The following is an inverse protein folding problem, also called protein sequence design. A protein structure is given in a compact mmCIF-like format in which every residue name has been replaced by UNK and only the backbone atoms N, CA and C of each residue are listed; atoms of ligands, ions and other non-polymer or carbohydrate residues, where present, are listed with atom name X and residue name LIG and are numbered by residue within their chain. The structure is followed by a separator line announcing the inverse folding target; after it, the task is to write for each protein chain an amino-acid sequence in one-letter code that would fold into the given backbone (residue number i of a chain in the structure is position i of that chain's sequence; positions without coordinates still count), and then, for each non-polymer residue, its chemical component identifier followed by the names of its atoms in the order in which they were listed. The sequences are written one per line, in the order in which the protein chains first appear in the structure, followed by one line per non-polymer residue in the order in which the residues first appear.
data_IF_828603868054
#
_entry.id   IF_828603868054
#
_cell.length_a   1.000
_cell.length_b   1.000
_cell.length_c   1.000
_cell.angle_alpha   90.00
_cell.angle_beta   90.00
_cell.angle_gamma   90.00
#
_symmetry.space_group_name_H-M   'P 1'
#
loop_
_entity.id
_entity.type
_entity.pdbx_description
1 polymer ?
#
# COMPACT_ATOMS: atom_id res chain seq x y z
N UNK A 1 -14.12 -16.81 -1.28
CA UNK A 1 -12.72 -17.25 -1.16
C UNK A 1 -12.41 -17.10 -0.10
N UNK A 2 -12.17 -16.15 1.12
CA UNK A 2 -11.29 -16.27 2.53
C UNK A 2 -12.00 -17.39 3.55
N UNK A 3 -13.14 -16.83 3.20
CA UNK A 3 -14.01 -17.91 3.94
C UNK A 3 -13.90 -19.45 3.38
N UNK A 4 -14.02 -19.66 2.17
CA UNK A 4 -13.54 -20.86 1.77
C UNK A 4 -12.81 -21.47 1.86
N UNK A 5 -11.21 -20.90 1.65
CA UNK A 5 -10.19 -21.45 2.41
C UNK A 5 -9.64 -21.38 3.68
N UNK A 6 -10.48 -20.73 4.98
CA UNK A 6 -10.41 -20.89 6.37
C UNK A 6 -10.85 -22.15 6.70
N UNK A 7 -12.44 -22.50 6.00
CA UNK A 7 -13.39 -23.51 6.14
C UNK A 7 -12.73 -25.02 5.13
N UNK A 8 -11.59 -24.91 5.22
CA UNK A 8 -10.54 -26.58 4.35
C UNK A 8 -11.14 -26.41 3.28
N UNK A 9 -11.68 -25.47 2.63
CA UNK A 9 -12.95 -25.69 0.80
C UNK A 9 -11.87 -24.66 0.12
N UNK A 10 -10.58 -24.35 0.15
CA UNK A 10 -9.17 -24.11 -0.89
C UNK A 10 -8.53 -24.80 -0.90
N UNK A 11 -7.83 -24.69 -1.82
CA UNK A 11 -6.65 -25.90 -2.75
C UNK A 11 -5.73 -25.74 -1.64
N UNK A 12 -4.90 -26.96 -1.71
CA UNK A 12 -3.32 -27.01 -1.04
C UNK A 12 -2.35 -26.05 -1.20
N UNK A 13 -2.35 -25.53 -0.02
CA UNK A 13 -1.22 -23.89 -0.56
C UNK A 13 -2.54 -22.48 -0.02
N UNK A 14 -4.11 -22.51 0.20
CA UNK A 14 -4.36 -22.04 0.69
C UNK A 14 -5.23 -20.55 -0.61
N UNK A 15 -5.69 -20.97 -1.66
CA UNK A 15 -6.01 -20.18 -2.77
C UNK A 15 -7.49 -21.14 -3.46
N UNK A 16 -8.31 -20.53 -4.03
CA UNK A 16 -9.24 -20.99 -5.01
C UNK A 16 -8.70 -20.88 -6.73
N UNK A 17 -9.30 -21.01 -7.55
CA UNK A 17 -9.31 -21.23 -8.94
C UNK A 17 -10.10 -20.04 -9.47
N UNK A 18 -9.53 -19.51 -10.58
CA UNK A 18 -9.95 -18.11 -11.08
C UNK A 18 -9.83 -19.51 -12.76
N UNK A 19 -11.30 -19.59 -13.20
CA UNK A 19 -11.20 -20.14 -14.56
C UNK A 19 -11.99 -19.35 -15.57
N UNK A 20 -11.49 -19.29 -16.70
CA UNK A 20 -12.02 -18.64 -17.94
C UNK A 20 -12.08 -18.99 -19.39
N UNK A 21 -12.28 -20.19 -19.03
CA UNK A 21 -12.15 -21.40 -19.94
C UNK A 21 -13.61 -21.05 -20.77
N UNK A 22 -14.38 -21.11 -19.97
CA UNK A 22 -16.01 -20.74 -20.61
C UNK A 22 -16.05 -19.94 -21.29
N UNK A 23 -15.20 -18.17 -21.31
CA UNK A 23 -14.78 -17.36 -22.24
C UNK A 23 -14.89 -17.58 -23.63
N UNK A 24 -13.99 -18.85 -24.10
CA UNK A 24 -13.32 -19.32 -25.12
C UNK A 24 -12.09 -18.56 -25.41
N UNK A 25 -11.17 -19.64 -26.22
CA UNK A 25 -9.48 -19.00 -26.29
C UNK A 25 -9.82 -17.43 -27.12
N UNK A 26 -10.84 -17.41 -28.52
CA UNK A 26 -10.48 -15.97 -28.78
C UNK A 26 -10.71 -14.78 -28.11
N UNK A 27 -11.55 -14.62 -27.49
CA UNK A 27 -11.80 -13.38 -26.49
C UNK A 27 -10.80 -13.76 -25.53
N UNK A 28 -10.76 -14.60 -24.52
CA UNK A 28 -9.64 -14.49 -23.71
C UNK A 28 -7.96 -13.59 -24.68
N UNK A 29 -7.45 -14.53 -25.37
CA UNK A 29 -6.53 -14.12 -25.89
C UNK A 29 -6.77 -12.22 -26.47
N UNK A 30 -7.69 -12.21 -27.78
CA UNK A 30 -8.35 -11.03 -28.13
C UNK A 30 -8.34 -9.74 -26.81
N UNK A 31 -9.04 -10.07 -25.58
CA UNK A 31 -9.65 -9.19 -24.65
C UNK A 31 -8.85 -8.93 -23.16
N UNK A 32 -7.69 -10.23 -23.03
CA UNK A 32 -7.46 -10.42 -22.04
C UNK A 32 -5.83 -11.10 -21.95
N UNK A 33 -5.30 -10.10 -22.99
CA UNK A 33 -4.18 -10.29 -23.19
C UNK A 33 -2.95 -10.10 -21.90
N UNK A 34 -3.05 -9.44 -21.15
CA UNK A 34 -2.78 -8.73 -20.38
C UNK A 34 -2.15 -10.05 -19.37
N UNK A 35 -4.05 -10.80 -18.76
CA UNK A 35 -3.80 -11.67 -17.55
C UNK A 35 -3.17 -13.09 -18.21
N UNK A 36 -3.28 -12.99 -19.88
CA UNK A 36 -2.72 -14.33 -20.72
C UNK A 36 -1.28 -14.26 -20.45
N UNK A 37 -0.35 -12.91 -20.58
CA UNK A 37 0.99 -13.13 -20.62
C UNK A 37 1.15 -12.70 -19.17
N UNK A 38 1.01 -12.46 -18.28
CA UNK A 38 1.01 -12.64 -17.04
C UNK A 38 1.32 -13.88 -16.13
N UNK A 39 0.19 -15.03 -16.88
CA UNK A 39 0.03 -16.32 -16.57
C UNK A 39 0.84 -17.07 -16.55
N UNK A 40 1.31 -17.01 -17.85
CA UNK A 40 2.36 -17.59 -18.93
C UNK A 40 3.46 -17.53 -18.28
N UNK A 41 3.75 -16.20 -18.29
CA UNK A 41 5.69 -15.71 -17.46
C UNK A 41 5.40 -15.89 -16.45
N UNK A 42 4.75 -15.69 -14.81
CA UNK A 42 5.13 -15.55 -13.69
C UNK A 42 4.63 -16.89 -13.01
N UNK A 43 3.12 -17.56 -13.54
CA UNK A 43 2.47 -18.82 -12.60
C UNK A 43 2.92 -19.79 -13.89
N UNK A 44 3.69 -19.79 -15.13
CA UNK A 44 3.59 -20.64 -16.31
C UNK A 44 2.17 -21.58 -16.46
N UNK A 45 1.42 -20.66 -16.13
CA UNK A 45 0.00 -21.44 -16.60
C UNK A 45 -0.92 -20.79 -17.95
N UNK A 46 -1.50 -21.64 -18.51
CA UNK A 46 -2.11 -20.88 -19.51
C UNK A 46 -3.76 -20.80 -19.94
N UNK A 47 -4.07 -19.49 -19.20
CA UNK A 47 -5.39 -19.54 -19.02
C UNK A 47 -6.75 -19.72 -19.63
N UNK A 48 -6.29 -20.22 -21.14
CA UNK A 48 -7.00 -20.78 -22.62
C UNK A 48 -7.44 -22.38 -21.94
N UNK A 49 -6.46 -22.50 -20.84
CA UNK A 49 -6.55 -24.29 -21.11
C UNK A 49 -6.53 -25.02 -19.66
N UNK A 50 -6.13 -23.84 -18.45
CA UNK A 50 -5.63 -24.19 -17.01
C UNK A 50 -6.55 -23.06 -15.96
N UNK A 51 -6.96 -23.26 -14.95
CA UNK A 51 -6.99 -22.73 -13.81
C UNK A 51 -6.40 -21.33 -13.41
N UNK A 52 -6.38 -20.44 -13.32
CA UNK A 52 -5.09 -19.23 -12.14
C UNK A 52 -5.27 -19.61 -10.77
N UNK A 53 -4.89 -19.93 -9.94
CA UNK A 53 -4.86 -19.55 -8.27
C UNK A 53 -4.64 -18.20 -7.83
N UNK A 54 -5.66 -17.41 -7.99
CA UNK A 54 -5.78 -16.55 -6.81
C UNK A 54 -6.28 -16.38 -5.59
N UNK A 55 -6.04 -15.54 -4.31
CA UNK A 55 -6.33 -15.27 -3.52
C UNK A 55 -6.34 -13.83 -3.36
N UNK A 56 -7.02 -13.37 -2.45
CA UNK A 56 -7.42 -11.72 -2.36
C UNK A 56 -6.09 -11.20 -1.42
N UNK A 57 -5.69 -10.01 -1.85
CA UNK A 57 -4.55 -9.15 -1.35
C UNK A 57 -4.75 -7.88 -1.47
N UNK A 58 -4.25 -7.44 -0.31
CA UNK A 58 -3.89 -5.64 -0.12
C UNK A 58 -3.71 -4.85 -1.59
N UNK A 59 -4.40 -3.90 -1.99
CA UNK A 59 -4.83 -3.75 -3.48
C UNK A 59 -4.86 -1.87 -2.95
N UNK A 60 -4.86 -1.10 -2.17
CA UNK A 60 -5.57 0.00 -2.00
C UNK A 60 -5.19 0.84 -1.08
N UNK A 61 -4.87 1.69 -0.18
CA UNK A 61 -4.93 2.86 0.25
C UNK A 61 -5.89 4.11 0.62
N UNK A 62 -7.15 3.80 1.32
CA UNK A 62 -7.94 5.02 1.25
C UNK A 62 -7.56 5.82 2.12
N UNK A 63 -6.63 5.70 3.68
CA UNK A 63 -6.07 6.52 4.56
C UNK A 63 -4.55 6.87 3.87
N UNK A 64 -4.78 7.88 4.64
CA UNK A 64 -3.00 8.66 4.06
C UNK A 64 -3.16 10.04 5.21
N UNK A 65 -2.33 11.30 4.49
CA UNK A 65 -1.97 12.44 5.15
C UNK A 65 -3.28 13.03 4.78
N UNK A 66 -4.08 13.56 6.11
CA UNK A 66 -4.91 14.41 6.57
C UNK A 66 -5.10 15.75 5.37
N UNK A 67 -5.74 15.92 4.48
CA UNK A 67 -5.84 17.23 3.61
C UNK A 67 -7.31 17.73 3.70
N UNK A 68 -7.24 19.59 3.91
CA UNK A 68 -8.31 19.38 2.89
C UNK A 68 -8.61 18.97 1.34
N UNK A 69 -9.55 20.08 1.01
CA UNK A 69 -9.77 19.96 -0.72
C UNK A 69 -8.61 20.62 -2.04
N UNK A 70 -7.92 21.29 -1.07
CA UNK A 70 -6.36 21.73 -1.95
C UNK A 70 -5.25 21.09 -1.60
N UNK A 71 -5.61 20.02 -0.61
CA UNK A 71 -4.26 19.32 -0.47
C UNK A 71 -3.00 19.97 0.47
N UNK A 72 -3.88 20.59 1.29
CA UNK A 72 -3.07 21.43 2.14
C UNK A 72 -3.32 20.72 3.57
N UNK A 73 -2.34 19.93 4.45
CA UNK A 73 -2.41 19.57 5.94
C UNK A 73 -2.67 20.46 6.62
N UNK A 74 -2.63 19.81 8.09
CA UNK A 74 -2.48 20.49 9.03
C UNK A 74 -0.91 21.29 9.18
N UNK A 75 -0.42 21.54 8.85
CA UNK A 75 1.65 21.55 8.61
C UNK A 75 1.65 22.66 7.42
N UNK A 76 2.20 23.77 7.60
CA UNK A 76 1.72 24.94 7.09
C UNK A 76 3.17 24.92 5.97
N UNK A 77 2.64 24.77 4.89
CA UNK A 77 3.87 24.49 3.56
C UNK A 77 4.15 23.28 2.99
N UNK A 78 3.34 22.06 3.46
CA UNK A 78 2.84 20.91 3.16
C UNK A 78 1.38 20.68 2.62
N UNK A 79 1.96 19.69 1.60
CA UNK A 79 0.60 19.52 0.65
C UNK A 79 0.61 17.94 -0.04
N UNK A 80 -0.16 17.45 0.31
CA UNK A 80 -0.43 16.00 0.06
C UNK A 80 -1.43 15.76 -1.19
N UNK A 81 -1.08 14.42 -2.14
CA UNK A 81 -2.16 14.44 -2.93
C UNK A 81 -2.29 12.75 -3.49
N UNK A 82 -2.91 12.36 -4.19
CA UNK A 82 -3.07 11.01 -4.68
C UNK A 82 -3.58 9.92 -3.07
N UNK A 83 -3.09 8.63 -3.98
CA UNK A 83 -3.30 7.65 -2.63
C UNK A 83 -2.61 7.63 -1.39
N UNK A 84 -1.34 8.61 -1.34
CA UNK A 84 -0.82 9.21 0.17
C UNK A 84 -1.35 9.98 0.71
N UNK A 85 -2.24 10.32 0.27
CA UNK A 85 -3.34 11.91 0.98
C UNK A 85 -4.71 11.02 1.27
N UNK A 86 -5.52 11.45 2.17
CA UNK A 86 -6.80 11.19 2.85
C UNK A 86 -7.44 12.36 3.06
N UNK A 87 -7.65 13.19 0.78
CA UNK A 87 -9.15 14.17 1.23
C UNK A 87 -10.42 13.67 1.79
N UNK A 88 -10.81 12.87 2.48
CA UNK A 88 -11.81 11.89 2.40
C UNK A 88 -12.96 11.71 1.11
N UNK A 89 -12.62 11.48 0.16
CA UNK A 89 -13.77 11.48 -1.10
C UNK A 89 -13.94 9.81 -0.91
N UNK A 90 -12.81 9.04 -0.76
CA UNK A 90 -13.26 7.27 -0.81
C UNK A 90 -13.72 6.82 0.59
N UNK A 91 -14.25 7.57 1.72
CA UNK A 91 -14.78 6.72 2.93
C UNK A 91 -13.86 5.58 3.25
N UNK A 92 -14.81 4.60 3.54
CA UNK A 92 -14.17 3.35 3.97
C UNK A 92 -14.29 2.61 2.98
N UNK A 93 -14.77 2.95 1.88
CA UNK A 93 -14.86 2.37 0.07
C UNK A 93 -14.79 2.68 -1.20
N UNK A 94 -13.37 2.76 -1.37
CA UNK A 94 -13.02 3.38 -2.91
C UNK A 94 -13.69 2.75 -4.00
N UNK A 95 -14.86 3.47 -4.94
CA UNK A 95 -15.16 2.79 -6.17
C UNK A 95 -13.96 2.88 -7.23
N UNK A 96 -13.90 1.49 -7.87
CA UNK A 96 -13.38 1.24 -9.16
C UNK A 96 -13.02 2.27 -9.74
N UNK A 97 -12.24 2.26 -10.40
CA UNK A 97 -11.91 3.33 -11.28
C UNK A 97 -11.18 4.36 -10.83
N UNK A 98 -11.43 5.53 -9.30
CA UNK A 98 -11.67 6.73 -9.37
C UNK A 98 -10.13 6.87 -8.77
N UNK A 99 -9.10 6.10 -8.24
CA UNK A 99 -7.84 6.45 -7.94
C UNK A 99 -6.82 6.98 -8.69
N UNK A 100 -7.04 6.97 -9.97
CA UNK A 100 -5.98 7.27 -11.06
C UNK A 100 -6.76 9.16 -11.27
N UNK A 101 -8.23 8.88 -11.78
CA UNK A 101 -8.57 10.08 -11.20
C UNK A 101 -8.56 11.56 -10.46
N UNK A 102 -8.70 10.74 -9.33
CA UNK A 102 -8.61 11.01 -7.83
C UNK A 102 -6.92 11.78 -8.11
N UNK A 103 -5.71 11.15 -8.43
CA UNK A 103 -4.73 11.53 -8.63
C UNK A 103 -4.20 12.54 -9.52
N UNK A 104 -4.85 12.37 -10.35
CA UNK A 104 -4.97 13.95 -11.75
C UNK A 104 -5.55 14.93 -11.05
N UNK A 105 -7.04 14.87 -10.11
CA UNK A 105 -7.77 15.72 -9.91
C UNK A 105 -7.28 16.87 -8.84
N UNK A 106 -6.45 15.99 -7.73
CA UNK A 106 -6.02 16.32 -6.55
C UNK A 106 -4.83 16.85 -6.69
N UNK A 107 -3.86 15.89 -7.90
CA UNK A 107 -2.52 16.03 -8.07
C UNK A 107 -2.70 17.93 -8.22
N UNK A 108 -3.63 17.72 -9.45
CA UNK A 108 -3.75 19.46 -10.28
C UNK A 108 -3.98 20.38 -8.99
N UNK A 109 -5.24 20.18 -8.04
CA UNK A 109 -5.47 21.34 -6.91
C UNK A 109 -4.30 21.79 -5.85
N UNK A 110 -3.71 20.26 -5.46
CA UNK A 110 -2.31 20.63 -4.58
C UNK A 110 -1.39 21.22 -5.32
N UNK A 111 -0.76 20.65 -6.01
CA UNK A 111 0.03 21.47 -6.90
C UNK A 111 -0.22 22.76 -7.34
N UNK A 112 -1.54 23.48 -7.81
CA UNK A 112 -1.62 24.60 -7.83
C UNK A 112 -1.49 25.46 -6.67
N UNK A 113 -1.99 24.81 -5.52
CA UNK A 113 -1.84 25.36 -3.92
C UNK A 113 -0.63 25.56 -3.45
N UNK A 114 0.21 24.60 -3.79
CA UNK A 114 1.70 24.49 -3.50
C UNK A 114 2.51 25.42 -4.04
N UNK A 115 2.21 25.37 -5.35
CA UNK A 115 3.03 26.44 -6.24
C UNK A 115 2.91 28.25 -5.59
N UNK A 116 1.33 28.14 -5.64
CA UNK A 116 1.05 29.61 -4.93
C UNK A 116 0.98 29.64 -3.39
N UNK A 117 1.38 28.87 -3.01
CA UNK A 117 2.29 28.95 -1.48
C UNK A 117 3.71 29.52 -1.19
N UNK A 118 4.04 28.79 -2.08
CA UNK A 118 5.65 28.61 -2.26
C UNK A 118 6.13 30.07 -3.17
N UNK A 119 5.41 30.68 -3.97
CA UNK A 119 5.50 32.68 -4.85
C UNK A 119 5.64 33.04 -3.18
N UNK A 120 4.88 33.38 -2.34
CA UNK A 120 4.71 34.02 -1.36
C UNK A 120 5.97 33.57 -0.16
N UNK A 121 5.64 32.41 -0.12
CA UNK A 121 6.36 31.91 1.42
C UNK A 121 7.92 32.33 1.07
N UNK A 122 8.59 32.65 2.52
CA UNK A 122 10.25 32.99 2.41
C UNK A 122 10.49 31.58 2.44
N UNK A 123 11.85 31.52 2.05
CA UNK A 123 12.58 30.40 1.85
C UNK A 123 12.83 29.93 3.09
N UNK A 124 12.63 28.77 3.98
CA UNK A 124 13.42 28.41 5.12
C UNK A 124 14.84 28.46 4.71
N UNK A 125 15.06 29.42 5.93
CA UNK A 125 17.20 29.23 6.80
C UNK A 125 17.53 27.24 6.84
N UNK A 126 17.77 26.66 5.92
CA UNK A 126 18.58 25.45 5.74
C UNK A 126 20.05 26.24 6.37
N UNK A 127 20.33 25.06 7.50
CA UNK A 127 21.76 24.85 8.22
C UNK A 127 22.27 23.59 8.18
N UNK A 128 23.42 23.49 7.93
CA UNK A 128 23.87 22.25 7.44
C UNK A 128 24.40 21.56 8.55
N UNK A 129 24.01 22.02 9.77
CA UNK A 129 24.07 21.50 11.79
C UNK A 129 22.53 20.41 10.90
N UNK A 130 20.96 21.21 10.42
CA UNK A 130 19.88 20.33 10.76
C UNK A 130 20.25 19.10 9.63
N UNK A 131 21.10 19.13 8.46
CA UNK A 131 20.94 17.93 7.40
C UNK A 131 22.61 16.82 8.26
N UNK A 132 23.36 17.61 8.73
CA UNK A 132 24.28 16.55 9.57
C UNK A 132 23.49 16.11 10.53
N UNK A 133 22.45 16.08 11.09
CA UNK A 133 21.44 16.10 12.46
C UNK A 133 20.79 14.33 11.87
N UNK A 134 20.35 14.79 10.79
CA UNK A 134 19.80 13.54 9.89
C UNK A 134 20.43 12.31 9.22
N UNK A 135 21.75 13.12 8.62
CA UNK A 135 22.90 11.98 7.98
C UNK A 135 23.32 11.26 8.99
N UNK A 136 23.76 11.76 10.16
CA UNK A 136 24.44 11.33 11.20
C UNK A 136 23.31 10.25 11.99
N UNK A 137 21.88 10.31 12.19
CA UNK A 137 21.63 9.25 12.69
C UNK A 137 21.12 7.76 11.59
N UNK A 138 21.38 8.34 10.09
CA UNK A 138 21.45 7.71 8.96
C UNK A 138 22.76 6.52 9.47
N UNK A 139 23.72 7.50 9.47
CA UNK A 139 24.84 7.07 8.91
C UNK A 139 25.38 5.88 10.41
N UNK A 140 25.19 6.36 11.72
CA UNK A 140 25.00 5.61 12.75
C UNK A 140 24.35 4.07 12.63
N UNK A 141 22.94 4.11 12.26
CA UNK A 141 22.43 3.36 11.86
C UNK A 141 23.23 2.01 11.48
N UNK A 142 23.48 2.54 9.78
CA UNK A 142 23.81 1.95 8.93
C UNK A 142 25.53 1.01 9.11
N UNK A 143 26.24 2.29 10.16
CA UNK A 143 26.90 1.38 10.59
C UNK A 143 27.52 0.19 12.15
N UNK A 144 26.06 0.05 12.40
CA UNK A 144 25.76 -0.41 13.19
C UNK A 144 26.55 -2.14 13.14
N UNK A 145 27.43 -2.44 13.95
CA UNK A 145 28.15 -4.05 13.65
C UNK A 145 26.98 -4.94 13.87
N UNK A 146 25.92 -4.93 14.89
CA UNK A 146 25.28 -5.89 14.79
C UNK A 146 23.26 -4.76 15.20
N UNK A 147 22.43 -5.98 14.87
CA UNK A 147 21.47 -5.78 15.55
C UNK A 147 20.03 -7.11 14.47
N UNK A 148 18.94 -6.40 14.74
CA UNK A 148 17.77 -7.30 13.83
C UNK A 148 17.91 -7.34 12.33
N UNK A 149 18.09 -8.30 11.22
CA UNK A 149 18.09 -8.02 9.93
C UNK A 149 16.86 -7.22 9.31
N UNK A 150 16.79 -5.86 8.73
CA UNK A 150 15.58 -5.23 8.18
C UNK A 150 14.77 -6.10 7.40
N UNK A 151 15.21 -6.70 6.72
CA UNK A 151 14.62 -7.63 5.98
C UNK A 151 14.11 -8.96 6.41
N UNK A 152 14.04 -9.25 7.31
CA UNK A 152 13.36 -10.30 8.28
C UNK A 152 12.24 -9.58 9.01
N UNK A 153 12.59 -8.36 9.60
CA UNK A 153 11.56 -7.41 10.57
C UNK A 153 10.24 -7.16 9.60
N UNK A 154 10.84 -6.88 7.93
CA UNK A 154 9.74 -6.48 6.97
C UNK A 154 8.74 -7.59 6.36
N UNK A 155 9.06 -8.73 6.62
CA UNK A 155 9.13 -10.13 5.75
C UNK A 155 8.01 -10.78 7.65
N UNK A 156 8.42 -10.34 8.66
CA UNK A 156 7.83 -10.61 10.08
C UNK A 156 6.22 -9.82 10.43
N UNK A 157 6.39 -8.29 9.78
CA UNK A 157 5.62 -7.43 9.82
C UNK A 157 4.51 -7.65 9.03
N UNK A 158 4.78 -8.15 7.53
CA UNK A 158 4.14 -8.30 6.52
C UNK A 158 3.05 -9.55 7.16
N UNK A 159 3.65 -10.61 7.77
CA UNK A 159 3.02 -12.04 7.59
C UNK A 159 1.73 -11.81 9.15
N UNK A 160 2.32 -10.25 9.80
CA UNK A 160 1.09 -10.55 10.89
C UNK A 160 0.02 -9.13 10.37
N UNK A 161 0.77 -8.53 9.26
CA UNK A 161 -0.87 -7.64 8.88
C UNK A 161 -1.46 -8.72 7.92
N UNK A 162 -0.82 -9.52 7.09
CA UNK A 162 -1.85 -10.21 6.46
C UNK A 162 -2.44 -11.34 7.39
N UNK A 163 -2.42 -12.04 8.28
CA UNK A 163 -3.20 -12.52 8.80
C UNK A 163 -3.89 -11.97 9.86
N UNK A 164 -3.70 -10.83 10.42
CA UNK A 164 -4.70 -10.09 11.62
C UNK A 164 -5.15 -8.87 10.93
N UNK A 165 -4.73 -8.28 9.91
CA UNK A 165 -4.87 -6.92 9.28
C UNK A 165 -6.10 -7.30 7.89
N UNK A 166 -6.46 -8.26 7.95
CA UNK A 166 -6.72 -8.97 6.28
C UNK A 166 -8.27 -8.44 6.24
N UNK A 167 -9.07 -9.37 5.43
CA UNK A 167 -10.81 -8.57 5.38
C UNK A 167 -11.71 -9.34 6.31
N UNK A 168 -11.71 -10.16 7.32
CA UNK A 168 -11.66 -10.19 8.45
C UNK A 168 -11.02 -9.80 9.71
N UNK A 169 -11.73 -9.01 10.19
CA UNK A 169 -10.46 -8.52 11.84
C UNK A 169 -11.70 -8.62 13.11
N UNK A 170 -11.07 -9.50 14.09
CA UNK A 170 -12.06 -8.95 15.33
C UNK A 170 -11.39 -8.22 16.34
N UNK A 171 -11.88 -7.75 17.16
CA UNK A 171 -11.02 -7.37 18.20
C UNK A 171 -9.73 -8.09 18.96
N UNK A 172 -9.95 -9.69 19.23
CA UNK A 172 -9.08 -10.41 19.50
C UNK A 172 -7.81 -10.66 18.58
N UNK A 173 -8.32 -10.32 17.15
CA UNK A 173 -7.22 -10.76 16.33
C UNK A 173 -6.39 -9.42 15.87
N UNK A 174 -6.58 -8.01 16.58
CA UNK A 174 -6.04 -7.00 16.34
C UNK A 174 -5.42 -6.65 17.41
N UNK A 175 -5.67 -7.30 18.64
CA UNK A 175 -4.88 -7.32 19.73
C UNK A 175 -3.69 -8.15 19.98
N UNK A 176 -4.20 -9.67 19.33
CA UNK A 176 -3.04 -10.14 19.10
C UNK A 176 -1.68 -9.79 17.87
N UNK A 177 -1.63 -8.93 17.14
CA UNK A 177 -1.36 -8.62 16.28
C UNK A 177 -0.79 -7.19 16.40
N UNK A 178 -0.87 -6.41 17.24
CA UNK A 178 -0.73 -5.36 17.71
C UNK A 178 0.63 -5.81 18.66
N UNK A 179 2.18 -4.67 17.85
CA UNK A 179 3.43 -5.14 18.63
C UNK A 179 3.31 -4.77 20.30
N UNK A 180 3.68 -5.57 21.08
CA UNK A 180 3.56 -5.07 22.97
C UNK A 180 4.08 -3.24 22.81
N UNK A 181 5.03 -2.89 22.01
CA UNK A 181 5.27 -1.77 22.12
C UNK A 181 5.17 -0.91 20.43
N UNK A 182 3.93 -0.08 20.44
CA UNK A 182 3.89 0.72 19.19
C UNK A 182 4.61 1.62 19.04
N UNK A 183 5.86 1.99 19.54
CA UNK A 183 6.66 2.80 19.29
C UNK A 183 7.91 2.44 18.69
N UNK A 184 8.73 3.31 17.77
CA UNK A 184 9.71 2.81 16.98
C UNK A 184 11.01 2.24 18.29
N UNK A 185 12.11 1.71 18.24
CA UNK A 185 13.14 1.32 18.70
C UNK A 185 13.68 2.69 19.52
N UNK A 186 13.79 3.01 20.22
CA UNK A 186 14.80 4.23 20.84
C UNK A 186 13.77 5.86 20.77
N UNK A 187 12.73 5.64 21.01
CA UNK A 187 11.90 6.42 21.70
C UNK A 187 11.19 6.57 23.16
N UNK A 188 12.20 7.80 23.32
CA UNK A 188 12.19 8.83 24.77
C UNK A 188 11.01 8.45 24.67
N UNK A 189 9.96 8.27 26.44
CA UNK A 189 9.19 8.82 27.09
C UNK A 189 8.92 10.70 26.76
#
# INVERSE_FOLDING_TARGET
MVTEVREGRGFPGGYVHLELMHLGKEKIESRLQEICDYSRVYAGIDPVVQPIPVYPAQHYMMGGIGTDAHGATNLRGLFAAGEAACVSIHGANRLGGNSLLETLVFGKQAGAAAAAYAADAAAPEVHDADLDGYASAYRAWSARPDGEDPSRLRSEMQAVMDRYVGIYRTEADLLEGTPADPRPPGAVR
#
